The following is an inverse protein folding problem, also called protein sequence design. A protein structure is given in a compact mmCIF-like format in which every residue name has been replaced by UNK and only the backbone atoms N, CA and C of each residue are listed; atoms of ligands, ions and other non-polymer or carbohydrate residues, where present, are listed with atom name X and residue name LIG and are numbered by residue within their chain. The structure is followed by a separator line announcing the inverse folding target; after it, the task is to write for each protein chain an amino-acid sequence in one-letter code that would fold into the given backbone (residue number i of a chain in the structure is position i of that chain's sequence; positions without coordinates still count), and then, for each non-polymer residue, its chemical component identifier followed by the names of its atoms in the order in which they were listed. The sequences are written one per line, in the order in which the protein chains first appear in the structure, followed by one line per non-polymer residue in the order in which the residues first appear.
data_IF_857505288114
#
_entry.id   IF_857505288114
#
_cell.length_a   1.000
_cell.length_b   1.000
_cell.length_c   1.000
_cell.angle_alpha   90.00
_cell.angle_beta   90.00
_cell.angle_gamma   90.00
#
_symmetry.space_group_name_H-M   'P 1'
#
loop_
_entity.id
_entity.type
_entity.pdbx_description
1 polymer ?
#
# COMPACT_ATOMS: atom_id res chain seq x y z
N UNK A 1 -5.40 -27.37 12.86
CA UNK A 1 -4.58 -26.51 12.91
C UNK A 1 -4.23 -26.15 11.84
N UNK A 2 -4.87 -25.15 11.33
CA UNK A 2 -3.90 -24.39 9.76
C UNK A 2 -3.07 -23.77 10.11
N UNK A 3 -2.04 -24.31 9.71
CA UNK A 3 -0.47 -23.08 9.63
C UNK A 3 -0.75 -21.55 9.20
N UNK A 4 -0.42 -20.87 10.49
CA UNK A 4 -0.54 -19.50 9.97
C UNK A 4 1.07 -19.17 9.32
N UNK A 5 1.15 -18.16 8.40
CA UNK A 5 2.78 -17.70 8.37
C UNK A 5 2.66 -16.31 8.57
N UNK A 6 3.76 -16.20 9.06
CA UNK A 6 3.95 -14.64 9.54
C UNK A 6 4.06 -13.47 8.50
N UNK A 7 3.70 -12.52 9.12
CA UNK A 7 2.99 -11.75 8.06
C UNK A 7 4.11 -10.48 7.72
N UNK A 8 5.07 -10.16 8.31
CA UNK A 8 6.39 -9.63 8.24
C UNK A 8 7.00 -10.46 7.45
N UNK A 9 7.12 -11.92 7.84
CA UNK A 9 7.82 -12.70 6.44
C UNK A 9 7.46 -14.17 6.23
N UNK A 10 7.29 -13.98 5.02
CA UNK A 10 6.28 -15.58 4.13
C UNK A 10 6.76 -16.26 4.21
N UNK A 11 7.98 -16.30 5.02
CA UNK A 11 8.61 -17.63 4.68
C UNK A 11 8.34 -18.57 5.67
N UNK A 12 8.31 -17.88 6.93
CA UNK A 12 8.28 -18.17 8.33
C UNK A 12 6.89 -18.70 8.48
N UNK A 13 6.91 -19.51 9.09
CA UNK A 13 5.40 -19.94 10.00
C UNK A 13 5.37 -19.23 11.72
N UNK A 14 4.05 -18.41 11.99
CA UNK A 14 4.04 -17.84 12.84
C UNK A 14 4.25 -18.89 14.35
N UNK A 15 5.27 -18.59 14.97
CA UNK A 15 5.52 -19.09 16.22
C UNK A 15 5.36 -17.90 17.32
N UNK A 16 4.10 -16.87 17.45
CA UNK A 16 4.03 -16.18 18.33
C UNK A 16 4.57 -15.41 18.79
N UNK A 17 6.08 -15.00 18.81
CA UNK A 17 6.88 -13.71 18.83
C UNK A 17 6.07 -12.32 19.42
N UNK A 18 4.86 -12.28 18.59
CA UNK A 18 4.59 -10.86 18.83
C UNK A 18 5.52 -9.69 18.62
N UNK A 19 6.46 -10.14 17.24
CA UNK A 19 7.31 -8.83 17.07
C UNK A 19 6.01 -8.16 16.27
N UNK A 20 5.34 -8.60 14.97
CA UNK A 20 4.44 -7.91 14.40
C UNK A 20 3.48 -7.00 15.23
N UNK A 21 3.19 -7.08 16.33
CA UNK A 21 2.31 -5.87 17.30
C UNK A 21 3.25 -5.17 18.40
N UNK A 22 4.87 -4.57 17.59
CA UNK A 22 5.35 -3.91 18.10
C UNK A 22 5.51 -2.74 17.40
N UNK A 23 5.85 -1.54 17.67
CA UNK A 23 5.77 0.08 16.83
C UNK A 23 7.50 -0.44 16.54
N UNK A 24 7.67 -0.02 14.80
CA UNK A 24 8.80 -0.28 14.35
C UNK A 24 10.25 1.01 14.72
N UNK A 25 9.42 2.03 15.07
CA UNK A 25 9.54 3.55 15.39
C UNK A 25 10.03 3.28 17.02
N UNK A 26 9.17 2.53 17.86
CA UNK A 26 9.24 2.80 19.64
C UNK A 26 9.01 1.30 19.49
N UNK A 27 10.26 0.52 20.13
CA UNK A 27 10.07 -0.53 21.30
C UNK A 27 9.04 -0.66 21.81
N UNK A 28 8.57 0.72 22.52
CA UNK A 28 8.03 0.41 24.22
C UNK A 28 7.02 0.64 23.76
N UNK A 29 5.95 0.67 22.71
CA UNK A 29 4.76 0.94 21.40
C UNK A 29 4.07 -0.16 21.08
N UNK A 30 3.10 -0.71 21.38
CA UNK A 30 1.91 -1.40 20.70
C UNK A 30 2.09 -0.58 19.21
N UNK A 31 1.58 -1.17 18.05
CA UNK A 31 1.61 -0.71 17.21
C UNK A 31 0.21 0.14 17.05
N UNK A 32 -0.32 0.85 16.65
CA UNK A 32 -1.66 1.36 16.28
C UNK A 32 -2.21 1.92 14.98
N UNK A 33 -0.90 1.01 14.08
CA UNK A 33 -1.26 0.91 12.80
C UNK A 33 -1.29 2.66 12.48
N UNK A 34 -0.24 3.33 13.07
CA UNK A 34 -0.42 4.94 12.77
C UNK A 34 0.41 5.49 11.34
N UNK A 35 1.20 4.04 10.61
CA UNK A 35 1.96 4.62 9.74
C UNK A 35 3.10 5.16 9.33
N UNK A 36 3.74 6.29 10.79
CA UNK A 36 4.67 6.77 10.45
C UNK A 36 6.18 6.20 10.71
N UNK A 37 6.37 4.84 10.64
CA UNK A 37 7.48 3.80 10.10
C UNK A 37 7.24 3.84 9.09
N UNK A 38 6.33 4.16 7.87
CA UNK A 38 6.00 4.03 6.73
C UNK A 38 6.13 5.42 6.09
N UNK A 39 7.47 5.39 4.95
CA UNK A 39 8.06 6.76 5.11
C UNK A 39 6.89 7.38 3.85
N UNK A 40 5.99 7.30 3.52
CA UNK A 40 4.64 7.66 2.93
C UNK A 40 3.98 8.70 2.70
N UNK A 41 4.07 9.61 1.79
CA UNK A 41 3.83 10.85 1.67
C UNK A 41 2.43 10.76 1.90
N UNK A 42 2.05 11.83 2.70
CA UNK A 42 0.54 12.04 3.01
C UNK A 42 -0.75 12.23 2.27
N UNK A 43 0.03 12.51 0.83
CA UNK A 43 -1.04 12.51 -0.53
C UNK A 43 -0.77 11.51 -1.74
N UNK A 44 -1.57 10.63 -2.06
CA UNK A 44 -1.83 10.44 -2.97
C UNK A 44 -1.07 10.94 -4.35
N UNK A 45 -0.50 10.88 -4.91
CA UNK A 45 0.16 11.57 -6.41
C UNK A 45 -1.08 10.30 -7.38
N UNK A 46 -1.52 11.14 -8.32
CA UNK A 46 -1.97 10.57 -10.07
C UNK A 46 -1.62 11.73 -10.84
N UNK A 47 -0.87 10.89 -11.33
CA UNK A 47 -0.28 11.71 -12.96
C UNK A 47 -1.16 11.41 -13.73
N UNK A 48 -1.24 12.85 -14.03
CA UNK A 48 -2.64 13.25 -15.63
C UNK A 48 -1.54 13.24 -16.72
N UNK A 49 -1.81 11.83 -17.63
CA UNK A 49 -0.70 11.85 -18.85
C UNK A 49 -1.40 12.65 -19.90
N UNK A 50 -2.82 13.16 -20.12
CA UNK A 50 -3.35 14.05 -20.92
C UNK A 50 -4.69 14.56 -20.46
N UNK A 51 -4.64 15.99 -20.87
CA UNK A 51 -6.19 16.44 -20.66
C UNK A 51 -6.73 17.20 -21.90
N UNK A 52 -8.16 16.72 -22.31
CA UNK A 52 -8.77 16.57 -23.22
C UNK A 52 -9.57 17.89 -22.98
N UNK A 53 -9.84 19.07 -23.90
CA UNK A 53 -10.94 20.34 -24.31
C UNK A 53 -11.68 19.88 -25.26
N UNK A 54 -11.57 19.20 -25.70
CA UNK A 54 -12.18 18.87 -27.24
C UNK A 54 -13.23 17.07 -26.87
N UNK A 55 -14.34 17.18 -26.37
CA UNK A 55 -15.15 15.46 -26.15
C UNK A 55 -15.02 15.05 -27.83
N UNK A 56 -14.63 15.23 -28.92
CA UNK A 56 -14.47 14.65 -30.14
C UNK A 56 -12.92 13.42 -30.02
N UNK A 57 -12.34 14.60 -29.53
CA UNK A 57 -10.50 14.23 -29.43
C UNK A 57 -10.77 13.13 -28.42
N UNK A 58 -11.26 12.97 -27.37
CA UNK A 58 -11.25 12.28 -26.04
C UNK A 58 -12.25 10.84 -26.63
N UNK A 59 -13.04 10.67 -27.27
CA UNK A 59 -13.77 9.63 -28.38
C UNK A 59 -13.09 8.72 -29.19
N UNK A 60 -11.66 9.82 -30.03
CA UNK A 60 -10.94 9.51 -30.88
C UNK A 60 -10.19 8.44 -30.36
N UNK A 61 -9.23 8.89 -29.67
CA UNK A 61 -8.26 8.52 -28.74
C UNK A 61 -8.94 7.12 -27.67
N UNK A 62 -10.17 7.13 -27.08
CA UNK A 62 -10.47 6.36 -26.75
C UNK A 62 -10.68 5.00 -27.50
N UNK A 63 -11.33 5.05 -28.52
CA UNK A 63 -11.45 4.14 -29.68
C UNK A 63 -10.46 3.74 -30.31
N UNK A 64 -9.25 4.10 -29.95
CA UNK A 64 -7.79 3.34 -30.66
C UNK A 64 -7.33 2.51 -29.61
N UNK A 65 -7.46 2.56 -28.07
CA UNK A 65 -6.96 2.30 -27.04
C UNK A 65 -7.87 0.78 -26.64
N UNK A 66 -9.01 0.64 -27.37
CA UNK A 66 -9.34 -0.76 -27.51
C UNK A 66 -9.33 -1.95 -28.28
#
# INVERSE_FOLDING_TARGET
MEKKMCVLDDEKECDGCMECEVCDLDPNKICDNCGKCLNVKEYATIKIDKIYTDPEEYERDSKKRR
#
